data_IF_376628114880
#
_entry.id   IF_376628114880
#
_cell.length_a   1.000
_cell.length_b   1.000
_cell.length_c   1.000
_cell.angle_alpha   90.00
_cell.angle_beta   90.00
_cell.angle_gamma   90.00
#
_symmetry.space_group_name_H-M   'P 1'
#
loop_
_entity.id
_entity.type
_entity.pdbx_description
1 polymer ?
#
# COMPACT_ATOMS: atom_id res chain seq x y z
N UNK A 1 -23.54 -9.47 -6.07
CA UNK A 1 -22.73 -8.62 -7.19
C UNK A 1 -21.84 -9.29 -6.58
N UNK A 2 -21.48 -10.28 -7.44
CA UNK A 2 -19.50 -11.09 -7.61
C UNK A 2 -18.74 -10.00 -6.64
N UNK A 3 -18.14 -9.80 -5.79
CA UNK A 3 -16.91 -9.65 -5.57
C UNK A 3 -15.68 -9.49 -6.74
N UNK A 4 -15.49 -8.08 -7.53
CA UNK A 4 -14.20 -8.31 -7.82
C UNK A 4 -13.08 -9.37 -7.52
N UNK A 5 -12.49 -9.55 -8.74
CA UNK A 5 -11.34 -10.37 -8.49
C UNK A 5 -9.86 -9.27 -8.10
N UNK A 6 -9.22 -9.58 -6.87
CA UNK A 6 -8.33 -8.50 -6.63
C UNK A 6 -6.95 -9.03 -6.48
N UNK A 7 -6.46 -8.44 -7.45
CA UNK A 7 -4.24 -8.67 -7.73
C UNK A 7 -3.96 -7.49 -5.99
N UNK A 8 -3.77 -8.16 -4.89
CA UNK A 8 -2.41 -7.48 -3.96
C UNK A 8 -1.12 -6.59 -5.02
N UNK A 9 -0.93 -5.90 -4.92
CA UNK A 9 0.07 -5.45 -5.31
C UNK A 9 1.12 -5.19 -4.44
N UNK A 10 2.74 -5.23 -3.80
CA UNK A 10 3.77 -5.09 -3.52
C UNK A 10 4.95 -4.83 -3.75
N UNK A 11 5.43 -4.65 -3.01
CA UNK A 11 7.27 -4.43 -3.23
C UNK A 11 7.67 -3.38 -1.93
N UNK A 12 9.11 -2.83 -1.98
CA UNK A 12 9.95 -2.97 -1.05
C UNK A 12 9.90 -1.65 -1.42
N UNK A 13 10.64 -0.51 -0.45
CA UNK A 13 10.87 1.05 -0.64
C UNK A 13 11.79 0.96 -2.40
N UNK A 14 11.74 1.88 -2.95
CA UNK A 14 12.57 1.76 -4.08
C UNK A 14 12.80 1.51 -5.39
N UNK A 15 11.68 0.15 -5.03
CA UNK A 15 11.13 -0.48 -6.07
C UNK A 15 10.10 -0.32 -7.26
N UNK A 16 9.89 1.18 -7.37
CA UNK A 16 9.08 1.25 -8.13
C UNK A 16 7.35 0.93 -8.08
N UNK A 17 6.66 0.34 -6.99
CA UNK A 17 5.94 -0.11 -7.01
C UNK A 17 4.74 0.67 -7.42
N UNK A 18 4.90 2.40 -6.87
CA UNK A 18 4.34 3.64 -7.57
C UNK A 18 3.88 3.71 -8.94
N UNK A 19 5.26 3.67 -9.68
CA UNK A 19 5.01 3.93 -10.99
C UNK A 19 4.15 2.72 -11.80
N UNK A 20 4.67 1.77 -10.71
CA UNK A 20 3.63 0.04 -11.49
C UNK A 20 2.47 0.44 -11.64
N UNK A 21 1.83 0.96 -10.43
CA UNK A 21 0.86 1.14 -9.94
C UNK A 21 -0.26 2.26 -10.68
N UNK A 22 0.69 3.53 -10.90
CA UNK A 22 0.23 3.73 -11.95
C UNK A 22 0.06 3.43 -13.58
N UNK A 23 1.00 3.32 -13.89
CA UNK A 23 0.57 2.26 -15.36
C UNK A 23 -0.47 1.58 -15.21
N UNK A 24 -0.44 0.76 -14.64
CA UNK A 24 -2.32 -0.16 -13.99
C UNK A 24 -3.23 0.67 -14.47
N UNK A 25 -3.30 2.07 -13.71
CA UNK A 25 -4.35 3.40 -13.53
C UNK A 25 -4.75 3.47 -14.85
N UNK A 26 -3.21 3.66 -15.96
CA UNK A 26 -3.46 4.31 -17.36
C UNK A 26 -4.26 3.44 -18.39
N UNK A 27 -4.24 2.13 -17.61
CA UNK A 27 -4.56 0.82 -18.72
C UNK A 27 -5.87 0.53 -17.74
N UNK A 28 -6.43 1.35 -17.45
CA UNK A 28 -8.03 1.42 -16.85
C UNK A 28 -8.33 0.25 -15.85
N UNK A 29 -6.97 0.20 -15.30
CA UNK A 29 -7.71 -0.93 -14.00
C UNK A 29 -7.86 0.09 -12.74
N UNK A 30 -9.06 -0.20 -11.94
CA UNK A 30 -9.47 0.08 -10.88
C UNK A 30 -8.42 0.00 -9.82
N UNK A 31 -7.53 0.62 -8.46
CA UNK A 31 -6.61 1.03 -7.56
C UNK A 31 -6.84 1.32 -6.58
N UNK A 32 -6.83 0.86 -5.58
CA UNK A 32 -6.80 1.40 -3.86
C UNK A 32 -5.47 1.22 -3.28
N UNK A 33 -4.83 2.07 -3.00
CA UNK A 33 -3.69 2.13 -2.31
C UNK A 33 -3.96 2.12 -0.69
N UNK A 34 -3.42 1.12 -0.06
CA UNK A 34 -4.05 1.32 1.76
C UNK A 34 -3.80 2.35 2.11
N UNK A 35 -2.35 3.27 2.32
CA UNK A 35 -1.86 4.01 2.65
C UNK A 35 -2.81 5.25 2.46
N UNK A 36 -3.47 5.44 1.16
CA UNK A 36 -4.45 6.35 1.07
C UNK A 36 -5.87 6.04 1.68
N UNK A 37 -5.94 4.75 1.53
CA UNK A 37 -7.39 4.66 2.44
C UNK A 37 -6.95 4.58 4.32
N UNK A 38 -5.88 4.48 4.98
CA UNK A 38 -5.29 5.17 6.07
C UNK A 38 -5.49 6.29 6.15
N UNK A 39 -5.62 7.22 5.15
CA UNK A 39 -5.74 8.95 5.35
C UNK A 39 -7.53 8.74 5.63
N UNK A 40 -8.06 8.75 4.43
CA UNK A 40 -9.41 8.63 4.00
C UNK A 40 -10.31 8.43 5.97
N UNK A 41 -9.93 7.32 6.43
CA UNK A 41 -10.77 7.05 7.32
C UNK A 41 -10.46 8.07 8.64
N UNK A 42 -9.30 8.70 8.69
CA UNK A 42 -8.98 9.82 9.69
C UNK A 42 -9.17 11.45 9.26
N UNK A 43 -10.03 11.69 8.38
CA UNK A 43 -10.47 12.71 7.93
C UNK A 43 -11.31 13.77 8.33
N UNK A 44 -11.27 15.01 8.46
CA UNK A 44 -11.86 15.88 8.98
C UNK A 44 -13.78 15.17 9.31
N UNK A 45 -14.56 15.09 10.23
CA UNK A 45 -15.37 14.57 10.46
C UNK A 45 -16.13 12.74 10.30
N UNK A 46 -14.82 11.99 10.21
CA UNK A 46 -14.87 10.79 10.23
C UNK A 46 -15.28 10.26 11.98
N UNK A 47 -15.53 9.44 12.03
CA UNK A 47 -16.09 8.85 13.60
C UNK A 47 -14.50 8.40 13.90
N UNK A 48 -13.72 7.73 13.53
CA UNK A 48 -11.95 7.63 13.80
C UNK A 48 -11.31 8.86 14.39
N UNK A 49 -11.56 10.27 13.73
CA UNK A 49 -10.69 11.07 14.35
C UNK A 49 -11.24 11.74 15.52
N UNK A 50 -12.64 11.74 15.42
CA UNK A 50 -13.43 12.08 16.58
C UNK A 50 -13.02 11.07 17.80
N UNK A 51 -12.66 9.76 17.92
CA UNK A 51 -11.86 8.79 18.88
C UNK A 51 -11.02 9.18 19.15
N UNK A 52 -10.01 9.43 18.30
CA UNK A 52 -8.61 10.31 18.41
C UNK A 52 -8.70 11.25 19.51
N UNK A 53 -9.24 12.06 18.84
CA UNK A 53 -9.34 13.44 19.47
C UNK A 53 -9.78 13.40 20.82
N UNK A 54 -10.70 12.28 21.47
CA UNK A 54 -11.39 12.56 22.67
C UNK A 54 -10.14 11.43 23.93
N UNK A 55 -9.29 10.93 23.09
CA UNK A 55 -7.96 10.07 23.59
C UNK A 55 -6.93 11.25 24.29
N UNK A 56 -6.18 11.29 22.35
CA UNK A 56 -4.90 12.13 22.34
C UNK A 56 -4.97 13.87 23.13
N UNK A 57 -6.37 14.35 23.29
CA UNK A 57 -6.67 15.77 22.90
C UNK A 57 -6.86 16.73 21.49
N UNK A 58 -7.30 17.82 21.81
CA UNK A 58 -7.51 18.75 20.15
C UNK A 58 -6.07 19.45 20.02
N UNK A 59 -4.91 19.31 20.91
CA UNK A 59 -3.17 19.17 20.61
C UNK A 59 -2.66 18.09 19.55
N UNK A 60 -3.90 17.28 19.03
CA UNK A 60 -3.71 16.10 17.89
C UNK A 60 -4.22 16.55 16.70
N UNK A 61 -4.84 18.18 16.37
CA UNK A 61 -5.34 18.34 15.07
C UNK A 61 -4.45 19.86 14.62
N UNK A 62 -4.27 19.86 13.51
CA UNK A 62 -3.80 20.78 12.35
C UNK A 62 -4.72 22.14 12.82
N UNK A 63 -4.57 23.39 12.54
CA UNK A 63 -5.17 24.34 12.44
C UNK A 63 -6.47 24.31 11.22
N UNK A 64 -6.70 23.38 10.82
CA UNK A 64 -7.71 23.48 9.61
C UNK A 64 -8.42 21.94 10.09
N UNK A 65 -8.35 21.47 11.30
CA UNK A 65 -9.02 20.26 11.62
C UNK A 65 -8.31 18.57 10.79
N UNK A 66 -7.48 18.78 10.01
CA UNK A 66 -6.99 17.60 10.17
C UNK A 66 -6.35 17.21 11.03
N UNK A 67 -5.83 15.33 11.17
CA UNK A 67 -5.07 14.83 12.19
C UNK A 67 -3.45 15.83 11.74
N UNK A 68 -2.97 16.03 13.12
CA UNK A 68 -1.42 15.97 13.32
C UNK A 68 -0.74 14.66 13.49
N UNK A 69 0.10 13.89 11.98
CA UNK A 69 0.23 12.75 11.99
C UNK A 69 1.88 13.00 12.60
N UNK A 70 2.25 13.49 12.58
CA UNK A 70 4.03 13.74 12.81
C UNK A 70 3.60 14.07 14.86
N UNK A 71 2.76 14.34 15.29
CA UNK A 71 2.26 14.56 16.66
C UNK A 71 1.98 13.39 17.21
N UNK A 72 0.78 12.52 16.68
CA UNK A 72 0.31 11.41 16.67
C UNK A 72 1.54 10.13 16.95
N UNK A 73 2.10 9.89 15.84
CA UNK A 73 3.72 9.30 16.07
C UNK A 73 4.24 9.35 17.21
N UNK A 74 4.83 10.54 17.23
CA UNK A 74 4.94 10.90 19.01
C UNK A 74 4.97 10.37 19.84
N UNK A 75 3.60 11.01 20.09
CA UNK A 75 2.73 10.30 21.35
C UNK A 75 2.35 8.51 21.47
N UNK A 76 2.50 8.41 20.76
CA UNK A 76 2.62 6.54 20.49
C UNK A 76 3.84 5.56 20.21
N UNK A 77 5.00 6.51 19.39
CA UNK A 77 6.30 6.08 19.63
C UNK A 77 6.92 5.53 21.09
N UNK A 78 6.32 6.22 22.05
CA UNK A 78 6.73 6.08 23.66
C UNK A 78 5.74 5.18 24.44
N UNK A 79 4.42 4.85 23.79
CA UNK A 79 3.32 4.51 24.53
C UNK A 79 2.98 2.88 23.65
N UNK A 80 3.41 2.12 24.06
CA UNK A 80 2.98 0.57 23.17
C UNK A 80 1.65 0.26 22.96
N UNK A 81 0.76 0.51 24.33
CA UNK A 81 -0.47 0.21 24.41
C UNK A 81 -1.23 1.80 24.00
N UNK A 82 -0.93 2.81 23.27
CA UNK A 82 -1.15 3.89 22.78
C UNK A 82 -1.65 3.80 21.23
N UNK A 83 -0.21 2.65 20.55
CA UNK A 83 -0.19 1.98 19.70
C UNK A 83 -1.51 1.21 19.09
N UNK A 84 -1.32 -0.13 20.17
CA UNK A 84 -1.79 -1.05 20.05
C UNK A 84 -3.53 -0.30 20.08
N UNK A 85 -4.12 0.70 20.92
CA UNK A 85 -5.32 1.35 20.98
C UNK A 85 -5.66 1.29 19.32
N UNK A 86 -4.68 2.36 18.85
CA UNK A 86 -4.59 2.60 17.72
C UNK A 86 -5.15 1.96 16.49
N UNK A 87 -4.16 0.92 16.66
CA UNK A 87 -4.64 -0.41 16.27
C UNK A 87 -5.66 -0.76 15.66
N UNK A 88 -5.92 -1.49 16.83
CA UNK A 88 -7.43 -1.57 17.16
C UNK A 88 -8.39 -1.09 16.34
N UNK A 89 -8.45 0.52 16.91
CA UNK A 89 -9.49 1.29 16.28
C UNK A 89 -9.36 1.10 14.71
N UNK A 90 -8.19 1.75 14.06
CA UNK A 90 -7.86 2.07 12.91
C UNK A 90 -8.01 0.71 11.59
N UNK A 91 -7.44 -0.60 11.75
CA UNK A 91 -7.23 -1.66 11.44
C UNK A 91 -8.83 -1.95 10.58
N UNK A 92 -9.83 -2.35 11.51
CA UNK A 92 -11.19 -2.68 11.16
C UNK A 92 -11.60 -1.58 9.92
N UNK A 93 -11.72 -0.28 9.93
CA UNK A 93 -12.02 0.45 9.40
C UNK A 93 -11.23 0.81 7.92
N UNK A 94 -10.05 0.63 8.10
CA UNK A 94 -9.23 0.82 6.81
C UNK A 94 -9.87 -0.33 5.66
N UNK A 95 -9.99 -2.05 6.53
CA UNK A 95 -10.43 -2.66 5.83
C UNK A 95 -11.69 -2.40 5.22
N UNK A 96 -12.50 -1.89 6.19
CA UNK A 96 -13.76 -1.95 5.20
C UNK A 96 -13.81 -0.64 4.28
N UNK A 97 -13.10 0.64 4.20
CA UNK A 97 -12.80 1.42 3.55
C UNK A 97 -12.24 0.69 2.14
N UNK A 98 -11.03 0.06 2.15
CA UNK A 98 -10.98 -0.59 1.24
C UNK A 98 -11.61 -1.41 0.33
N UNK A 99 -12.32 -2.46 1.24
CA UNK A 99 -13.48 -3.58 0.66
C UNK A 99 -14.49 -2.74 -0.49
N UNK A 100 -14.93 -1.33 0.40
CA UNK A 100 -16.06 -0.89 -0.25
C UNK A 100 -15.63 0.05 -1.84
N UNK A 101 -14.62 0.46 -1.64
CA UNK A 101 -13.63 0.91 -2.65
C UNK A 101 -13.47 -0.06 -3.83
N UNK A 102 -13.10 -1.31 -3.32
CA UNK A 102 -12.78 -2.05 -4.71
C UNK A 102 -13.80 -2.78 -4.99
N UNK A 103 -15.15 -2.77 -4.44
CA UNK A 103 -16.79 -3.53 -4.86
C UNK A 103 -17.07 -2.20 -5.41
N UNK A 104 -16.49 -0.96 -5.70
CA UNK A 104 -16.99 -0.21 -6.56
C UNK A 104 -15.97 -0.41 -8.09
N UNK A 105 -15.59 -1.30 -8.48
CA UNK A 105 -14.68 -1.74 -9.91
C UNK A 105 -15.55 -2.09 -10.64
N UNK A 106 -15.01 -1.32 -11.55
CA UNK A 106 -16.12 -1.95 -13.34
C UNK A 106 -14.93 -1.83 -14.03
N UNK A 107 -13.41 -1.78 -13.51
CA UNK A 107 -12.84 -2.91 -14.53
C UNK A 107 -12.33 -4.45 -14.26
N UNK A 108 -12.15 -5.33 -14.82
CA UNK A 108 -12.37 -6.79 -15.06
C UNK A 108 -11.77 -7.56 -13.70
N UNK A 109 -10.87 -6.50 -13.12
CA UNK A 109 -9.70 -6.79 -11.67
C UNK A 109 -9.81 -5.93 -11.22
N UNK A 110 -9.56 -5.79 -10.16
CA UNK A 110 -9.08 -4.71 -8.77
C UNK A 110 -7.58 -4.75 -8.60
N UNK A 111 -6.91 -4.04 -8.15
CA UNK A 111 -5.69 -3.92 -7.45
C UNK A 111 -5.55 -3.18 -5.99
N UNK A 112 -5.08 -3.94 -4.93
CA UNK A 112 -4.88 -3.51 -3.44
C UNK A 112 -3.88 -3.36 -3.83
N UNK A 113 -3.30 -2.15 -3.61
CA UNK A 113 -1.63 -1.43 -3.39
C UNK A 113 -1.06 -1.08 -1.83
N UNK A 114 -0.53 -2.70 -1.57
CA UNK A 114 -0.09 -1.70 -0.31
C UNK A 114 1.53 -2.45 0.32
N UNK A 115 2.31 -1.97 0.80
CA UNK A 115 3.79 -1.49 1.33
C UNK A 115 4.30 -3.25 2.11
N UNK A 116 2.84 -3.07 2.99
CA UNK A 116 2.50 -4.22 3.94
C UNK A 116 1.77 -5.32 3.41
N UNK A 117 1.65 -5.37 2.08
CA UNK A 117 0.35 -6.69 1.64
C UNK A 117 0.59 -7.93 2.75
N UNK A 118 2.30 -7.94 2.84
CA UNK A 118 2.20 -9.99 3.53
C UNK A 118 2.14 -9.85 5.00
N UNK A 119 2.73 -8.51 5.90
CA UNK A 119 2.70 -8.47 7.23
C UNK A 119 1.10 -8.11 8.13
N UNK A 120 0.49 -7.70 6.99
CA UNK A 120 -0.98 -6.72 7.74
C UNK A 120 -1.70 -7.68 7.59
N UNK A 121 -1.59 -8.45 6.82
CA UNK A 121 -2.74 -9.80 6.70
C UNK A 121 -3.76 -9.39 5.37
N UNK A 122 -3.36 -8.31 5.12
CA UNK A 122 -4.05 -8.00 3.84
C UNK A 122 -3.98 -8.99 2.55
N UNK A 123 -3.11 -9.47 2.50
CA UNK A 123 -3.13 -10.73 1.50
C UNK A 123 -4.52 -11.70 1.30
N UNK A 124 -4.84 -11.51 2.66
CA UNK A 124 -6.34 -12.59 2.38
C UNK A 124 -7.59 -11.82 1.63
N UNK A 125 -7.35 -10.66 1.76
CA UNK A 125 -8.20 -9.84 1.10
C UNK A 125 -8.02 -9.52 -0.89
N UNK A 126 -6.71 -11.14 -1.31
CA UNK A 126 -5.92 -10.66 -2.99
C UNK A 126 -6.51 -12.30 -3.23
N UNK A 127 -6.82 -12.84 -4.58
CA UNK A 127 -6.77 -13.98 -4.82
C UNK A 127 -5.45 -14.24 -5.68
N UNK A 128 -4.49 -12.97 -5.92
CA UNK A 128 -2.65 -13.03 -6.27
C UNK A 128 -2.10 -12.43 -5.93
N UNK A 129 -1.25 -12.44 -5.70
CA UNK A 129 0.20 -11.24 -5.33
C UNK A 129 1.01 -11.01 -6.25
N UNK A 130 1.24 -9.73 -6.90
CA UNK A 130 2.03 -9.47 -8.03
C UNK A 130 3.40 -8.76 -7.03
N UNK A 131 4.19 -8.91 -6.88
CA UNK A 131 5.58 -8.55 -6.20
C UNK A 131 6.00 -7.57 -7.04
N UNK A 132 6.89 -6.38 -6.81
CA UNK A 132 7.63 -5.37 -7.52
C UNK A 132 8.85 -5.47 -7.28
N UNK A 133 10.33 -6.53 -7.68
CA UNK A 133 11.09 -6.77 -7.06
C UNK A 133 12.34 -5.81 -8.01
N UNK A 134 13.25 -5.22 -7.04
CA UNK A 134 14.53 -4.67 -7.73
C UNK A 134 15.46 -5.08 -6.80
N UNK A 135 16.85 -5.10 -6.81
CA UNK A 135 18.04 -4.71 -6.41
C UNK A 135 18.02 -3.97 -5.07
N UNK A 136 18.28 -4.36 -3.97
CA UNK A 136 18.56 -3.49 -2.72
C UNK A 136 19.92 -2.62 -3.33
N UNK A 137 20.55 -2.57 -4.06
CA UNK A 137 21.49 -1.20 -4.01
C UNK A 137 20.77 -0.61 -5.32
N UNK A 138 19.72 -0.70 -6.46
CA UNK A 138 18.85 0.04 -7.07
C UNK A 138 17.89 1.07 -5.96
N UNK A 139 17.25 0.26 -4.98
CA UNK A 139 16.40 0.45 -3.66
C UNK A 139 16.96 1.61 -2.89
N UNK A 140 18.21 1.44 -2.55
CA UNK A 140 19.28 2.43 -1.86
C UNK A 140 19.12 3.70 -2.86
N UNK A 141 19.71 3.55 -4.11
CA UNK A 141 19.66 4.66 -4.89
C UNK A 141 18.54 5.21 -5.12
N UNK A 142 17.65 4.68 -5.66
CA UNK A 142 16.45 5.91 -6.06
C UNK A 142 15.70 5.94 -4.96
N UNK A 143 15.87 5.86 -3.65
CA UNK A 143 15.19 5.80 -2.61
C UNK A 143 15.99 7.41 -2.12
N UNK A 144 17.34 7.28 -2.14
CA UNK A 144 18.04 8.47 -1.83
C UNK A 144 18.10 9.60 -2.59
N UNK A 145 17.99 9.60 -4.44
CA UNK A 145 17.67 10.35 -5.01
C UNK A 145 16.34 11.22 -4.80
N UNK A 146 15.03 9.94 -4.45
CA UNK A 146 13.85 10.87 -4.81
C UNK A 146 13.45 11.34 -3.49
N UNK A 147 14.40 11.24 -1.98
CA UNK A 147 13.65 11.21 -0.66
C UNK A 147 14.56 12.17 -0.15
N UNK A 148 16.04 12.64 -0.66
CA UNK A 148 17.11 13.32 -0.34
C UNK A 148 17.22 12.77 1.11
N UNK A 149 17.49 11.91 1.43
CA UNK A 149 17.59 11.44 2.27
C UNK A 149 19.22 10.53 2.79
N UNK A 150 19.35 10.12 4.04
CA UNK A 150 20.67 9.86 3.74
C UNK A 150 20.78 7.96 3.51
N UNK A 151 22.09 7.18 3.07
CA UNK A 151 22.30 5.97 3.40
C UNK A 151 21.40 4.80 4.86
N UNK A 152 21.77 5.08 5.33
CA UNK A 152 22.02 5.26 6.82
C UNK A 152 20.31 5.21 6.66
N UNK A 153 19.25 5.69 6.56
CA UNK A 153 17.91 6.26 6.70
C UNK A 153 17.08 5.46 5.88
N UNK A 154 17.67 5.45 4.46
CA UNK A 154 17.08 4.15 3.71
C UNK A 154 17.11 2.41 4.43
N UNK A 155 18.25 2.01 4.83
CA UNK A 155 18.90 0.77 4.87
C UNK A 155 17.45 0.65 6.58
N UNK A 156 17.59 1.68 7.43
CA UNK A 156 16.27 1.90 8.85
C UNK A 156 15.08 0.73 7.95
N UNK A 157 14.84 2.28 6.88
CA UNK A 157 13.54 1.52 6.55
C UNK A 157 13.48 -0.03 5.91
N UNK A 158 14.49 -0.49 5.14
CA UNK A 158 14.74 -1.65 4.61
C UNK A 158 14.76 -2.73 5.36
N UNK A 159 15.36 -2.55 7.07
CA UNK A 159 14.92 -3.44 7.82
C UNK A 159 13.98 -3.26 8.53
N UNK A 160 13.39 -2.71 8.15
CA UNK A 160 11.85 -2.80 9.39
C UNK A 160 10.74 -3.12 8.04
N UNK A 161 10.94 -3.63 7.03
CA UNK A 161 10.08 -4.44 6.19
C UNK A 161 10.70 -5.44 6.49
N UNK A 162 9.78 -6.58 5.39
CA UNK A 162 9.93 -7.85 5.00
C UNK A 162 10.91 -7.72 4.42
N UNK A 163 12.13 -9.10 4.76
CA UNK A 163 12.54 -9.16 3.61
C UNK A 163 12.41 -9.58 2.30
N UNK A 164 13.31 -8.83 1.38
CA UNK A 164 13.10 -9.62 -0.11
C UNK A 164 12.74 -10.98 -0.18
N UNK A 165 13.47 -11.85 0.17
CA UNK A 165 13.50 -13.20 0.32
C UNK A 165 11.89 -13.77 1.07
N UNK A 166 11.78 -13.05 1.49
CA UNK A 166 10.31 -13.38 2.20
C UNK A 166 9.22 -13.11 1.52
N UNK A 167 9.17 -11.58 0.83
CA UNK A 167 8.30 -11.37 -0.03
C UNK A 167 7.72 -11.59 -1.00
N UNK A 168 9.37 -12.49 -1.77
CA UNK A 168 9.31 -13.49 -3.01
C UNK A 168 8.73 -14.49 -2.31
N UNK A 169 8.46 -15.08 -1.03
CA UNK A 169 7.76 -16.41 -1.12
C UNK A 169 6.45 -16.50 -1.01
N UNK A 170 5.85 -14.89 -0.51
CA UNK A 170 4.34 -14.90 -1.28
C UNK A 170 4.09 -14.22 -1.99
N UNK A 171 5.04 -14.63 -3.28
CA UNK A 171 4.74 -14.17 -4.81
C UNK A 171 3.79 -14.75 -5.63
N UNK A 172 2.51 -14.76 -6.32
CA UNK A 172 2.17 -15.52 -7.32
C UNK A 172 3.07 -14.90 -9.09
N UNK A 173 3.65 -13.22 -8.85
CA UNK A 173 4.04 -13.25 -10.00
C UNK A 173 4.91 -12.57 -9.45
N UNK A 174 6.37 -12.12 -10.30
CA UNK A 174 7.16 -11.29 -9.86
C UNK A 174 7.25 -10.42 -11.42
N UNK A 175 7.16 -8.47 -10.56
CA UNK A 175 7.70 -7.62 -11.90
C UNK A 175 9.13 -7.31 -10.92
N UNK A 176 10.25 -7.71 -12.57
CA UNK A 176 11.43 -7.25 -11.76
C UNK A 176 11.83 -6.21 -12.93
N UNK A 177 12.21 -4.68 -12.04
CA UNK A 177 12.17 -3.50 -12.02
C UNK A 177 13.73 -2.94 -11.85
N UNK A 178 14.89 -3.84 -12.54
CA UNK A 178 15.72 -3.36 -12.99
C UNK A 178 16.23 -2.50 -13.42
N UNK A 179 15.51 -2.11 -14.95
CA UNK A 179 15.96 -1.48 -15.92
C UNK A 179 15.06 -0.06 -16.26
N UNK A 180 14.58 0.96 -16.99
CA UNK A 180 14.25 2.33 -17.15
C UNK A 180 12.46 2.09 -17.13
N UNK A 181 11.73 3.25 -17.09
CA UNK A 181 10.60 3.52 -16.91
C UNK A 181 9.89 2.43 -18.35
N UNK A 182 10.37 2.62 -19.17
CA UNK A 182 9.54 1.68 -19.99
C UNK A 182 9.90 0.26 -20.45
N UNK A 183 11.23 -0.32 -19.87
CA UNK A 183 10.91 -1.70 -19.20
C UNK A 183 10.16 -1.45 -18.58
N UNK A 184 9.71 -1.33 -17.53
CA UNK A 184 8.54 -1.44 -16.09
C UNK A 184 7.27 -1.51 -17.10
N UNK A 185 7.10 -0.49 -17.65
CA UNK A 185 6.16 -0.26 -18.30
C UNK A 185 5.50 -1.18 -19.30
N UNK A 186 5.92 -2.28 -20.36
CA UNK A 186 6.13 -2.91 -21.05
C UNK A 186 6.02 -4.30 -20.35
N UNK A 187 6.29 -4.71 -18.98
CA UNK A 187 6.14 -5.60 -18.09
C UNK A 187 5.03 -5.69 -17.15
N UNK A 188 4.80 -4.53 -16.67
CA UNK A 188 3.14 -4.22 -16.50
C UNK A 188 1.66 -4.61 -17.62
N UNK A 189 2.53 -4.13 -18.94
CA UNK A 189 1.55 -4.38 -19.66
C UNK A 189 1.34 -5.40 -20.00
N UNK A 190 1.98 -7.14 -20.04
CA UNK A 190 2.51 -8.01 -20.35
C UNK A 190 1.65 -8.41 -19.53
N UNK A 191 1.99 -8.02 -17.76
CA UNK A 191 1.23 -8.90 -17.23
C UNK A 191 -0.32 -8.71 -16.69
N UNK A 192 -0.91 -7.22 -17.42
CA UNK A 192 -1.88 -6.66 -17.57
C UNK A 192 -3.67 -8.02 -18.48
N UNK A 193 -2.48 -8.00 -19.55
CA UNK A 193 -2.73 -8.90 -20.65
C UNK A 193 -2.95 -10.15 -20.00
N UNK A 194 -2.06 -10.51 -19.25
CA UNK A 194 -2.13 -11.52 -18.37
C UNK A 194 -3.40 -12.18 -17.54
N UNK A 195 -3.49 -11.39 -16.75
CA UNK A 195 -4.08 -11.31 -15.49
C UNK A 195 -5.90 -10.80 -16.55
N UNK A 196 -6.16 -10.27 -17.63
CA UNK A 196 -7.26 -10.26 -18.20
C UNK A 196 -7.79 -11.84 -19.15
N UNK A 197 -6.49 -12.73 -19.31
CA UNK A 197 -6.98 -14.21 -19.45
C UNK A 197 -7.58 -14.84 -18.13
N UNK A 198 -6.98 -14.64 -17.37
CA UNK A 198 -7.54 -14.94 -15.85
C UNK A 198 -8.99 -14.73 -15.23
N UNK A 199 -9.44 -13.61 -16.41
CA UNK A 199 -11.03 -13.40 -15.92
C UNK A 199 -11.72 -13.99 -16.99
N UNK A 200 -11.29 -13.42 -18.00
CA UNK A 200 -11.96 -14.01 -19.62
C UNK A 200 -12.08 -15.86 -19.43
N UNK A 201 -11.62 -16.13 -18.75
CA UNK A 201 -12.13 -17.87 -18.79
C UNK A 201 -13.27 -18.41 -18.16
N UNK A 202 -14.18 -17.33 -17.21
CA UNK A 202 -15.07 -17.97 -16.74
C UNK A 202 -16.84 -17.08 -18.28
N UNK A 203 -16.67 -18.19 -18.42
CA UNK A 203 -18.15 -17.89 -19.56
C UNK A 203 -18.94 -18.82 -18.94
#
# INVERSE_FOLDING_TARGET
MTQPWILGLTGGIGSGKSAAAEHFISLGVHLVDADHAARWVVEPRRPALAKIVERFGDGILLPDGQLDRAALRERIFQAPEERRWLEQLLHPLIGAEIVQYLARAESPYAILVSPLLVESGQRQMTQRVLVVDTPEHLQLQRTMLRDKVSEEQVRSILQAQARRDERLKHADDVLVNDGDLSHLQREVERLHAFYLTLRGGRA
#
